data_IF_822748751958
#
_entry.id   IF_822748751958
#
_cell.length_a   1.000
_cell.length_b   1.000
_cell.length_c   1.000
_cell.angle_alpha   90.00
_cell.angle_beta   90.00
_cell.angle_gamma   90.00
#
_symmetry.space_group_name_H-M   'P 1'
#
loop_
_entity.id
_entity.type
_entity.pdbx_description
1 polymer ?
#
# COMPACT_ATOMS: atom_id res chain seq x y z
N UNK A 1 -19.43 29.37 -16.32
CA UNK A 1 -19.54 29.45 -17.98
C UNK A 1 -18.75 28.65 -18.54
N UNK A 2 -18.62 27.29 -18.81
CA UNK A 2 -17.82 26.59 -19.74
C UNK A 2 -18.09 26.35 -20.93
N UNK A 3 -17.49 26.79 -21.90
CA UNK A 3 -17.49 27.16 -23.83
C UNK A 3 -17.34 25.92 -24.09
N UNK A 4 -18.50 24.87 -23.92
CA UNK A 4 -18.37 23.97 -24.92
C UNK A 4 -17.97 24.07 -26.29
N UNK A 5 -16.54 23.70 -26.44
CA UNK A 5 -15.71 23.82 -27.86
C UNK A 5 -16.65 22.66 -28.51
N UNK A 6 -16.95 23.27 -29.83
CA UNK A 6 -18.24 22.36 -30.64
C UNK A 6 -17.43 21.76 -31.32
N UNK A 7 -18.02 20.46 -31.53
CA UNK A 7 -17.37 18.99 -32.13
C UNK A 7 -16.85 19.67 -34.00
N UNK A 8 -15.19 19.50 -34.11
CA UNK A 8 -14.75 19.80 -35.47
C UNK A 8 -15.86 19.32 -36.43
N UNK A 9 -16.45 20.48 -37.02
CA UNK A 9 -16.35 20.08 -38.34
C UNK A 9 -16.51 19.11 -38.62
N UNK A 10 -17.41 17.54 -38.98
CA UNK A 10 -16.99 16.89 -39.88
C UNK A 10 -16.87 17.85 -41.17
N UNK A 11 -15.90 17.38 -42.42
CA UNK A 11 -15.88 17.93 -43.41
C UNK A 11 -16.96 16.95 -44.35
N UNK A 12 -18.10 17.12 -44.52
CA UNK A 12 -19.13 16.31 -45.14
C UNK A 12 -18.45 16.50 -46.25
N UNK A 13 -17.32 15.42 -47.06
CA UNK A 13 -17.47 15.39 -48.22
C UNK A 13 -18.77 14.54 -48.65
N UNK A 14 -19.25 14.82 -49.95
CA UNK A 14 -20.26 14.42 -50.27
C UNK A 14 -19.39 12.94 -51.28
N UNK A 15 -19.80 12.13 -51.41
CA UNK A 15 -19.68 10.89 -52.48
C UNK A 15 -19.83 11.52 -53.79
N UNK A 16 -21.00 12.45 -54.00
CA UNK A 16 -20.89 12.61 -55.47
C UNK A 16 -19.34 13.49 -56.06
N UNK A 17 -18.49 14.23 -55.53
CA UNK A 17 -17.44 14.85 -55.36
C UNK A 17 -15.84 13.95 -55.51
N UNK A 18 -15.65 13.11 -55.74
CA UNK A 18 -14.85 12.06 -55.21
C UNK A 18 -14.86 10.78 -56.46
N UNK A 19 -14.15 10.50 -57.06
CA UNK A 19 -13.82 9.04 -57.60
C UNK A 19 -14.04 7.69 -56.97
N UNK A 20 -14.91 6.45 -57.21
CA UNK A 20 -14.66 5.78 -56.29
C UNK A 20 -13.36 5.15 -55.94
N UNK A 21 -12.50 5.56 -56.51
CA UNK A 21 -11.46 4.91 -55.99
C UNK A 21 -11.03 5.82 -54.79
N UNK A 22 -11.21 7.26 -54.76
CA UNK A 22 -10.99 7.65 -53.99
C UNK A 22 -11.70 8.42 -52.46
N UNK A 23 -12.78 8.13 -52.84
CA UNK A 23 -13.95 7.49 -51.82
C UNK A 23 -13.07 5.91 -50.68
N UNK A 24 -13.61 5.14 -51.47
CA UNK A 24 -12.27 3.94 -51.21
C UNK A 24 -11.27 4.07 -50.31
N UNK A 25 -10.33 4.73 -50.93
CA UNK A 25 -8.98 5.49 -49.98
C UNK A 25 -9.23 6.18 -49.00
N UNK A 26 -10.44 6.70 -49.31
CA UNK A 26 -10.40 7.91 -47.74
C UNK A 26 -11.33 7.10 -46.50
N UNK A 27 -11.77 6.23 -47.13
CA UNK A 27 -12.70 5.14 -46.25
C UNK A 27 -11.73 4.33 -45.12
N UNK A 28 -10.67 3.62 -46.14
CA UNK A 28 -9.62 2.88 -45.52
C UNK A 28 -9.27 4.24 -44.47
N UNK A 29 -8.67 4.83 -45.12
CA UNK A 29 -7.86 5.71 -44.40
C UNK A 29 -7.81 6.12 -43.12
N UNK A 30 -9.83 6.81 -43.00
CA UNK A 30 -10.52 6.53 -41.69
C UNK A 30 -10.55 5.74 -40.63
N UNK A 31 -10.92 4.41 -41.06
CA UNK A 31 -11.04 2.95 -40.44
C UNK A 31 -9.53 2.75 -40.30
N UNK A 32 -8.51 2.72 -40.74
CA UNK A 32 -7.15 2.92 -40.22
C UNK A 32 -7.10 3.71 -38.83
N UNK A 33 -7.17 4.77 -38.94
CA UNK A 33 -6.89 5.74 -37.73
C UNK A 33 -8.11 5.39 -36.53
N UNK A 34 -9.23 5.28 -36.66
CA UNK A 34 -9.98 4.88 -36.11
C UNK A 34 -9.38 3.56 -34.61
N UNK A 35 -8.96 2.51 -36.32
CA UNK A 35 -8.21 1.46 -35.56
C UNK A 35 -6.62 1.61 -34.56
N UNK A 36 -6.42 2.69 -35.54
CA UNK A 36 -4.89 3.09 -34.41
C UNK A 36 -5.15 4.06 -33.20
N UNK A 37 -6.66 4.97 -33.20
CA UNK A 37 -7.07 5.32 -31.95
C UNK A 37 -7.69 4.79 -31.08
N UNK A 38 -7.89 3.37 -31.23
CA UNK A 38 -8.89 2.27 -29.98
C UNK A 38 -7.68 1.49 -30.01
N UNK A 39 -6.57 1.41 -30.41
CA UNK A 39 -5.29 0.53 -30.04
C UNK A 39 -4.40 1.54 -28.65
N UNK A 40 -4.14 2.44 -29.38
CA UNK A 40 -3.54 3.36 -28.51
C UNK A 40 -4.67 3.81 -27.11
N UNK A 41 -5.48 3.82 -27.26
CA UNK A 41 -6.67 4.16 -26.33
C UNK A 41 -6.46 2.76 -25.08
N UNK A 42 -6.40 1.76 -25.86
CA UNK A 42 -6.61 0.01 -24.90
C UNK A 42 -5.20 0.06 -24.15
N UNK A 43 -3.76 0.25 -24.99
CA UNK A 43 -2.47 -0.05 -24.22
C UNK A 43 -2.09 1.40 -23.37
N UNK A 44 -2.59 2.85 -23.76
CA UNK A 44 -2.79 3.56 -22.23
C UNK A 44 -3.32 2.89 -21.12
N UNK A 45 -4.70 2.14 -21.66
CA UNK A 45 -5.29 1.50 -20.02
C UNK A 45 -4.88 0.56 -19.45
N UNK A 46 -4.11 -0.54 -20.62
CA UNK A 46 -3.33 -1.14 -19.94
C UNK A 46 -2.36 -1.11 -19.35
N UNK A 47 -1.21 0.00 -19.62
CA UNK A 47 -0.70 0.93 -18.58
C UNK A 47 -0.79 1.49 -17.64
N UNK A 48 -2.23 2.10 -17.07
CA UNK A 48 -2.75 2.07 -16.30
C UNK A 48 -3.17 1.32 -15.11
N UNK A 49 -4.13 0.31 -15.83
CA UNK A 49 -4.02 -1.03 -15.35
C UNK A 49 -2.63 -1.47 -14.46
N UNK A 50 -1.53 -1.78 -15.10
CA UNK A 50 -0.20 -2.18 -14.74
C UNK A 50 0.27 -1.40 -13.66
N UNK A 51 0.09 0.03 -13.72
CA UNK A 51 0.23 0.73 -12.32
C UNK A 51 0.10 0.95 -11.18
N UNK A 52 -1.80 0.97 -11.28
CA UNK A 52 -2.51 0.67 -10.06
C UNK A 52 -2.27 -0.60 -9.63
N UNK A 53 -2.27 -1.88 -10.34
CA UNK A 53 -2.12 -3.44 -9.67
C UNK A 53 -0.51 -3.13 -8.87
N UNK A 54 0.65 -2.17 -9.29
CA UNK A 54 1.86 -2.43 -8.36
C UNK A 54 1.39 -1.78 -7.70
N UNK A 55 0.96 -0.92 -7.49
CA UNK A 55 0.68 -0.33 -6.36
C UNK A 55 -0.49 -0.55 -4.92
N UNK A 56 -1.25 -1.54 -5.94
CA UNK A 56 -2.12 -2.19 -5.16
C UNK A 56 -1.10 -3.53 -4.20
N UNK A 57 -0.61 -4.31 -4.89
CA UNK A 57 0.71 -5.10 -4.38
C UNK A 57 1.26 -4.69 -3.15
N UNK A 58 2.45 -2.97 -3.32
CA UNK A 58 2.90 -2.65 -2.37
C UNK A 58 1.96 -2.31 -1.31
N UNK A 59 1.06 -1.80 -1.57
CA UNK A 59 0.17 -1.00 -0.18
C UNK A 59 -0.72 -2.60 0.32
N UNK A 60 -1.06 -3.97 -0.23
CA UNK A 60 -1.15 -4.96 0.43
C UNK A 60 0.27 -5.56 1.44
N UNK A 61 1.10 -5.84 0.87
CA UNK A 61 2.89 -5.70 1.19
C UNK A 61 2.49 -5.36 2.97
N UNK A 62 2.38 -3.94 2.57
CA UNK A 62 2.02 -2.99 4.09
C UNK A 62 1.42 -3.26 5.15
N UNK A 63 -0.03 -4.04 4.36
CA UNK A 63 -1.13 -4.32 5.14
C UNK A 63 -0.83 -5.43 5.70
N UNK A 64 -0.10 -6.35 5.30
CA UNK A 64 0.56 -7.66 6.12
C UNK A 64 1.55 -7.30 7.00
N UNK A 65 2.23 -6.47 6.53
CA UNK A 65 3.33 -5.52 7.44
C UNK A 65 2.86 -5.38 8.42
N UNK A 66 1.71 -4.77 8.93
CA UNK A 66 0.88 -3.72 9.81
C UNK A 66 0.07 -4.87 10.44
N UNK A 67 -0.53 -6.17 10.22
CA UNK A 67 -1.44 -7.00 10.87
C UNK A 67 -0.19 -7.82 11.20
N UNK A 68 1.09 -7.78 11.20
CA UNK A 68 1.94 -8.92 11.92
C UNK A 68 2.62 -7.77 13.12
N UNK A 69 2.79 -6.82 12.64
CA UNK A 69 2.91 -5.48 13.81
C UNK A 69 1.82 -5.62 14.52
N UNK A 70 0.75 -5.81 14.45
CA UNK A 70 -0.46 -5.49 15.37
C UNK A 70 -0.31 -6.88 16.27
N UNK A 71 -0.12 -8.33 15.68
CA UNK A 71 -0.34 -9.44 16.24
C UNK A 71 0.46 -9.51 17.50
N UNK A 72 1.78 -8.71 17.30
CA UNK A 72 3.25 -8.99 17.98
C UNK A 72 2.66 -7.40 19.26
N UNK A 73 2.24 -6.62 18.82
CA UNK A 73 1.83 -5.86 20.20
C UNK A 73 0.37 -6.42 21.06
N UNK A 74 -0.13 -7.33 20.31
CA UNK A 74 -1.24 -7.74 20.80
C UNK A 74 -0.50 -8.97 22.23
N UNK A 75 0.42 -10.09 21.72
CA UNK A 75 1.44 -10.66 22.42
C UNK A 75 1.98 -10.03 23.54
N UNK A 76 2.61 -9.16 23.19
CA UNK A 76 3.51 -8.30 24.60
C UNK A 76 2.58 -7.51 25.56
N UNK A 77 1.16 -7.27 24.99
CA UNK A 77 0.28 -6.83 26.14
C UNK A 77 -0.43 -7.59 27.13
N UNK A 78 -0.25 -9.56 26.23
CA UNK A 78 -0.53 -10.36 27.09
C UNK A 78 0.16 -11.10 28.03
N UNK A 79 1.60 -10.81 27.49
CA UNK A 79 2.76 -11.57 28.31
C UNK A 79 3.32 -10.56 29.72
N UNK A 80 3.04 -8.97 29.30
CA UNK A 80 2.61 -8.10 30.55
C UNK A 80 2.05 -8.17 31.57
N UNK A 81 0.67 -8.73 31.10
CA UNK A 81 -0.41 -8.30 31.78
C UNK A 81 -0.19 -10.11 32.92
N UNK A 82 0.50 -10.80 32.22
CA UNK A 82 1.15 -12.11 32.94
C UNK A 82 2.28 -12.16 33.87
N UNK A 83 3.26 -11.59 33.45
CA UNK A 83 4.22 -10.55 34.14
C UNK A 83 3.46 -9.98 35.88
N UNK A 84 2.71 -9.11 35.47
CA UNK A 84 2.10 -8.04 36.18
C UNK A 84 1.74 -9.20 37.09
N UNK A 85 0.52 -9.70 36.68
CA UNK A 85 -0.45 -10.88 38.25
C UNK A 85 0.52 -11.49 38.51
N UNK A 86 2.22 -12.59 37.77
CA UNK A 86 2.73 -13.22 38.73
C UNK A 86 3.45 -12.49 39.73
N UNK A 87 4.50 -11.05 39.80
CA UNK A 87 4.11 -10.22 40.40
C UNK A 87 3.41 -9.81 41.64
N UNK A 88 2.49 -9.42 40.90
CA UNK A 88 1.37 -9.28 42.26
C UNK A 88 1.17 -9.87 43.02
N UNK A 89 0.92 -11.40 42.88
CA UNK A 89 0.86 -12.97 43.75
C UNK A 89 1.94 -13.10 44.93
N UNK A 90 3.43 -12.63 44.08
CA UNK A 90 4.84 -12.83 44.87
C UNK A 90 4.41 -11.56 46.22
N UNK A 91 4.37 -10.40 45.66
CA UNK A 91 4.36 -9.10 46.40
C UNK A 91 3.09 -9.65 47.88
N UNK A 92 1.79 -10.35 47.11
CA UNK A 92 0.73 -10.76 48.17
C UNK A 92 1.58 -12.23 49.28
N UNK A 93 1.79 -12.54 48.57
CA UNK A 93 2.76 -13.61 49.92
C UNK A 93 4.04 -12.68 50.59
N UNK A 94 4.61 -11.62 50.06
CA UNK A 94 5.75 -11.13 50.38
C UNK A 94 5.10 -10.51 52.01
N UNK A 95 3.67 -9.87 51.24
CA UNK A 95 2.82 -9.27 52.50
C UNK A 95 2.25 -10.18 53.88
N UNK A 96 1.75 -11.52 53.21
CA UNK A 96 1.75 -12.27 54.58
C UNK A 96 2.59 -12.92 55.24
N UNK A 97 4.21 -13.08 54.64
CA UNK A 97 5.33 -13.81 55.57
C UNK A 97 5.45 -12.73 56.54
N UNK A 98 5.16 -11.72 55.70
CA UNK A 98 5.78 -10.02 56.96
C UNK A 98 4.72 -10.09 58.29
N UNK A 99 3.87 -10.38 58.24
CA UNK A 99 2.30 -10.94 59.28
C UNK A 99 2.52 -11.58 60.38
N UNK A 100 3.83 -12.69 59.53
CA UNK A 100 4.03 -13.55 60.86
C UNK A 100 5.12 -14.13 61.29
N UNK A 101 4.94 -14.66 62.58
CA UNK A 101 6.49 -14.57 63.75
C UNK A 101 6.68 -15.84 63.94
N UNK A 102 7.99 -15.89 64.44
CA UNK A 102 8.67 -17.10 64.83
C UNK A 102 8.56 -18.34 64.34
N UNK A 103 8.09 -19.14 64.32
CA UNK A 103 7.87 -20.63 63.92
C UNK A 103 7.16 -21.17 62.74
N UNK A 104 5.98 -19.96 62.96
CA UNK A 104 4.84 -20.18 61.66
C UNK A 104 5.94 -19.80 60.37
N UNK A 105 6.38 -18.47 60.66
CA UNK A 105 7.10 -17.63 59.47
C UNK A 105 8.23 -18.56 59.00
N UNK A 106 8.91 -19.58 59.74
CA UNK A 106 9.94 -20.57 59.33
C UNK A 106 9.37 -21.11 58.63
N UNK A 107 7.99 -21.98 58.60
CA UNK A 107 7.26 -23.52 57.67
C UNK A 107 6.87 -22.72 57.12
N UNK A 108 6.33 -21.52 56.94
CA UNK A 108 5.37 -20.59 55.66
C UNK A 108 6.70 -20.13 54.92
N UNK A 109 7.66 -19.90 55.14
CA UNK A 109 8.63 -19.58 53.82
C UNK A 109 9.41 -21.14 53.45
N UNK A 110 9.41 -21.63 53.66
CA UNK A 110 9.73 -23.38 53.45
C UNK A 110 8.96 -23.54 52.60
N UNK A 111 7.31 -23.63 52.88
CA UNK A 111 6.77 -24.26 51.91
C UNK A 111 6.69 -23.37 50.80
N UNK A 112 6.66 -22.30 50.72
CA UNK A 112 6.59 -21.04 49.85
C UNK A 112 7.62 -20.69 48.42
N UNK A 113 9.16 -20.90 49.22
CA UNK A 113 10.13 -21.21 48.66
C UNK A 113 10.29 -21.88 47.18
N UNK A 114 9.72 -22.83 47.15
CA UNK A 114 9.67 -23.61 45.90
C UNK A 114 8.58 -23.15 44.55
N UNK A 115 7.72 -22.28 45.40
CA UNK A 115 6.97 -21.98 44.74
C UNK A 115 7.30 -20.50 43.96
N UNK A 116 8.24 -19.51 44.67
CA UNK A 116 9.00 -18.54 44.16
C UNK A 116 10.04 -18.80 43.51
N UNK A 117 10.92 -19.78 43.15
CA UNK A 117 11.52 -20.78 42.10
C UNK A 117 10.98 -20.35 41.16
N UNK A 118 10.00 -21.69 41.00
CA UNK A 118 8.68 -21.74 39.83
C UNK A 118 8.32 -20.36 39.09
N UNK A 119 8.21 -19.14 40.18
CA UNK A 119 7.84 -17.96 39.38
C UNK A 119 8.52 -17.51 38.89
N UNK A 120 9.98 -16.94 39.79
CA UNK A 120 10.98 -16.62 38.94
C UNK A 120 11.71 -16.88 37.34
N UNK A 121 11.42 -18.46 37.57
CA UNK A 121 11.80 -18.90 36.15
C UNK A 121 10.66 -18.93 35.16
N UNK A 122 9.67 -18.69 35.16
CA UNK A 122 8.67 -18.16 34.61
C UNK A 122 8.31 -17.18 34.22
N UNK A 123 8.79 -15.79 35.26
CA UNK A 123 9.02 -14.86 34.56
C UNK A 123 10.29 -14.41 33.74
N UNK A 124 11.38 -15.21 34.16
CA UNK A 124 12.78 -14.94 32.94
C UNK A 124 12.25 -15.48 31.74
N UNK A 125 11.51 -16.61 31.86
CA UNK A 125 11.28 -17.40 30.56
C UNK A 125 10.29 -16.37 29.79
N UNK A 126 9.54 -15.59 30.15
CA UNK A 126 8.42 -14.50 29.81
C UNK A 126 9.19 -13.33 28.75
N UNK A 127 10.20 -12.87 30.00
CA UNK A 127 10.96 -12.04 29.32
C UNK A 127 11.87 -12.32 28.46
N UNK A 128 12.37 -13.22 28.09
CA UNK A 128 13.14 -13.70 26.97
C UNK A 128 11.56 -13.82 25.83
N UNK A 129 11.00 -14.32 26.11
CA UNK A 129 9.99 -14.10 25.04
C UNK A 129 9.50 -12.87 24.22
N UNK A 130 9.49 -12.00 25.28
CA UNK A 130 9.67 -10.39 24.88
C UNK A 130 10.64 -9.81 24.44
N UNK A 131 11.59 -10.57 24.68
CA UNK A 131 13.04 -9.51 23.84
C UNK A 131 12.77 -10.49 22.48
N UNK A 132 12.70 -11.32 22.26
CA UNK A 132 12.72 -11.86 20.57
C UNK A 132 11.31 -11.04 20.01
N UNK A 133 10.55 -11.29 20.69
CA UNK A 133 9.17 -10.25 19.89
C UNK A 133 9.65 -8.67 19.39
N UNK A 134 10.59 -8.05 20.66
CA UNK A 134 11.13 -6.89 20.12
C UNK A 134 11.93 -6.87 18.76
N UNK A 135 12.76 -7.67 18.85
CA UNK A 135 13.53 -7.98 18.01
C UNK A 135 12.73 -8.23 16.58
N UNK A 136 12.04 -9.21 16.83
CA UNK A 136 11.17 -9.47 15.54
C UNK A 136 10.06 -7.97 14.91
N UNK A 137 9.76 -7.04 15.78
CA UNK A 137 9.03 -6.01 15.58
C UNK A 137 10.25 -4.88 15.24
N UNK A 138 11.72 -4.81 15.38
CA UNK A 138 12.46 -4.19 15.16
C UNK A 138 12.82 -4.21 13.66
N UNK A 139 12.86 -5.82 13.02
CA UNK A 139 13.04 -6.38 11.47
C UNK A 139 11.42 -5.70 10.93
N UNK A 140 10.46 -5.79 11.20
CA UNK A 140 9.25 -5.38 11.26
C UNK A 140 8.99 -3.86 10.28
N UNK A 141 10.09 -3.04 11.71
CA UNK A 141 9.83 -1.32 11.39
C UNK A 141 10.56 -1.46 10.17
N UNK A 142 11.81 -1.87 10.02
CA UNK A 142 12.68 -1.52 9.23
C UNK A 142 12.19 -2.53 7.30
N UNK A 143 10.93 -3.09 7.84
CA UNK A 143 10.83 -3.89 6.68
C UNK A 143 9.53 -2.99 6.10
N UNK A 144 8.42 -1.91 7.14
CA UNK A 144 7.68 -0.93 6.96
C UNK A 144 8.27 -0.05 6.13
N UNK A 145 9.32 0.76 6.67
CA UNK A 145 10.08 1.72 6.07
C UNK A 145 10.76 1.69 4.74
N UNK A 146 11.14 -0.20 4.29
CA UNK A 146 11.75 -0.27 2.88
C UNK A 146 10.50 -0.16 1.95
N UNK A 147 9.51 -1.19 2.38
CA UNK A 147 8.10 -1.12 1.78
C UNK A 147 7.33 0.35 1.23
N UNK A 148 7.57 1.81 2.65
CA UNK A 148 7.16 2.38 1.98
C UNK A 148 7.93 3.59 1.24
N UNK A 149 9.19 3.12 1.20
CA UNK A 149 10.25 3.63 0.36
C UNK A 149 9.61 3.24 -0.96
N UNK A 150 9.56 2.47 -1.06
CA UNK A 150 9.27 0.88 -2.88
C UNK A 150 8.17 1.97 -2.95
N UNK A 151 7.38 2.30 -2.15
CA UNK A 151 5.72 2.35 -2.82
C UNK A 151 6.00 4.28 -3.15
N UNK A 152 6.31 5.20 -2.28
CA UNK A 152 6.55 6.48 -2.50
C UNK A 152 7.53 6.49 -4.16
N UNK A 153 8.94 5.56 -4.15
CA UNK A 153 9.55 6.26 -5.50
C UNK A 153 8.44 5.20 -6.52
N UNK A 154 8.10 4.23 -6.30
CA UNK A 154 7.01 3.98 -7.67
C UNK A 154 5.75 5.07 -8.18
N UNK A 155 5.19 5.31 -6.78
CA UNK A 155 4.17 6.08 -7.50
C UNK A 155 4.80 7.52 -7.77
N UNK A 156 5.83 8.11 -7.50
CA UNK A 156 6.79 9.18 -8.11
C UNK A 156 6.95 8.94 -10.32
N UNK A 157 7.19 7.40 -9.98
CA UNK A 157 7.55 7.16 -11.35
C UNK A 157 5.73 7.18 -11.99
N UNK A 158 5.09 6.96 -11.71
CA UNK A 158 4.06 6.64 -11.59
C UNK A 158 3.23 8.46 -12.28
N UNK A 159 3.50 9.38 -11.09
CA UNK A 159 2.94 10.86 -11.73
C UNK A 159 4.15 11.22 -12.77
N UNK A 160 5.42 10.69 -12.85
CA UNK A 160 6.33 11.51 -13.73
C UNK A 160 5.71 10.75 -15.39
N UNK A 161 5.48 9.46 -15.36
CA UNK A 161 4.77 8.90 -16.51
C UNK A 161 3.50 9.60 -16.97
N UNK A 162 2.88 10.00 -16.27
CA UNK A 162 1.00 10.49 -16.42
C UNK A 162 1.37 12.23 -16.86
N UNK A 163 2.81 12.78 -16.04
CA UNK A 163 2.66 14.03 -16.58
C UNK A 163 3.60 14.22 -17.85
N UNK A 164 4.02 13.15 -18.57
CA UNK A 164 4.93 12.97 -19.85
C UNK A 164 3.41 12.72 -20.95
N UNK A 165 3.30 11.58 -21.13
CA UNK A 165 1.36 11.30 -20.95
C UNK A 165 0.44 12.65 -21.34
N UNK A 166 0.55 13.38 -20.46
CA UNK A 166 -0.09 14.94 -20.11
C UNK A 166 0.97 15.83 -21.44
N UNK A 167 1.62 15.47 -21.92
CA UNK A 167 2.34 16.50 -22.65
C UNK A 167 2.59 16.25 -24.06
N UNK A 168 2.68 14.86 -24.01
CA UNK A 168 2.19 14.45 -25.11
C UNK A 168 0.51 14.50 -26.02
N UNK A 169 0.22 14.18 -25.23
CA UNK A 169 -1.77 14.81 -25.52
C UNK A 169 -2.12 16.14 -25.43
N UNK A 170 -0.74 17.16 -24.84
CA UNK A 170 -1.19 18.64 -25.23
C UNK A 170 -0.52 18.64 -26.72
N UNK A 171 0.38 18.42 -27.12
CA UNK A 171 1.61 18.49 -28.40
C UNK A 171 0.34 17.84 -29.39
N UNK A 172 -0.09 16.66 -29.04
CA UNK A 172 -1.07 16.14 -30.61
C UNK A 172 -2.35 16.84 -30.53
N UNK A 173 -2.91 17.72 -29.43
CA UNK A 173 -4.25 18.76 -29.52
C UNK A 173 -3.29 20.19 -30.68
N UNK A 174 -2.41 20.04 -30.17
CA UNK A 174 -1.77 21.67 -30.45
C UNK A 174 -2.04 21.43 -31.88
N UNK A 175 -1.23 20.09 -32.39
CA UNK A 175 -0.95 19.48 -33.74
C UNK A 175 -2.36 19.52 -34.75
N UNK A 176 -3.27 18.87 -34.31
CA UNK A 176 -4.24 18.96 -34.81
C UNK A 176 -5.03 20.15 -34.87
N UNK A 177 -5.08 21.42 -34.00
CA UNK A 177 -5.32 22.40 -34.01
C UNK A 177 -5.04 23.32 -35.50
N UNK A 178 -3.52 23.02 -35.72
CA UNK A 178 -2.76 23.50 -36.52
C UNK A 178 -3.20 22.65 -38.07
N UNK A 179 -3.15 21.63 -38.21
CA UNK A 179 -3.75 21.29 -39.31
C UNK A 179 -5.15 20.78 -39.74
N UNK A 180 -5.76 21.48 -38.71
CA UNK A 180 -7.25 21.43 -38.82
C UNK A 180 -7.89 23.78 -39.51
N UNK A 181 -6.38 23.99 -39.28
CA UNK A 181 -6.44 25.63 -39.74
C UNK A 181 -5.86 25.40 -40.45
N UNK A 182 -4.84 25.07 -41.11
CA UNK A 182 -4.15 24.99 -42.59
C UNK A 182 -5.09 24.32 -43.37
N UNK A 183 -5.64 23.52 -43.36
CA UNK A 183 -7.53 22.51 -44.05
C UNK A 183 -7.89 23.75 -44.44
N UNK A 184 -8.57 24.95 -43.35
CA UNK A 184 -9.35 25.70 -43.48
C UNK A 184 -9.36 27.07 -44.70
N UNK A 185 -7.57 26.74 -44.20
CA UNK A 185 -7.13 28.08 -45.38
C UNK A 185 -6.64 27.45 -47.05
N UNK A 186 -6.87 26.03 -47.22
CA UNK A 186 -7.19 25.51 -48.64
C UNK A 186 -9.09 25.34 -49.04
#
# INVERSE_FOLDING_TARGET
>A
MRSRERPTQEVQLSPGDMSDEDWRKFCQRTRDQEIERTRASLDEKSEELRWETEILGLRAEMAAIATDYRSLGTQLRLFQVWVNYREARERSVDAHEASLSGAERQAYVSRVEKRRKENRMEIERVLAHIRTINEQRTSIDRALVAAGKRLRTRKRAWDQENEKQRRIGLEIKRRERRESRGLRSI
#
